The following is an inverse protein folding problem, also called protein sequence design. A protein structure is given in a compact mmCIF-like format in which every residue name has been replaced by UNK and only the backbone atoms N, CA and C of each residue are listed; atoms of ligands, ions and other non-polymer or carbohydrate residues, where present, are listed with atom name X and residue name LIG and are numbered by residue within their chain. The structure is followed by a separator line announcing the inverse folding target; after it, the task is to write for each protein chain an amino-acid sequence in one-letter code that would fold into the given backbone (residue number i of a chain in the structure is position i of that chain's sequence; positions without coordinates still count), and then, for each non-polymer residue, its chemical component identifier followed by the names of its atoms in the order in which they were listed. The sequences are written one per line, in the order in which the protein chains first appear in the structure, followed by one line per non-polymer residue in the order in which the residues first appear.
data_IF_071673621031
#
_entry.id   IF_071673621031
#
_cell.length_a   1.000
_cell.length_b   1.000
_cell.length_c   1.000
_cell.angle_alpha   90.00
_cell.angle_beta   90.00
_cell.angle_gamma   90.00
#
_symmetry.space_group_name_H-M   'P 1'
#
loop_
_entity.id
_entity.type
_entity.pdbx_description
1 polymer ?
#
# COMPACT_ATOMS: atom_id res chain seq x y z
N UNK A 1 -42.36 -30.72 44.22
CA UNK A 1 -41.64 -28.98 43.63
C UNK A 1 -40.05 -29.23 44.57
N UNK A 2 -39.67 -30.34 43.93
CA UNK A 2 -37.90 -30.72 44.42
C UNK A 2 -37.64 -30.89 43.09
N UNK A 3 -36.86 -30.38 42.47
CA UNK A 3 -35.81 -30.78 40.97
C UNK A 3 -35.42 -30.05 39.93
N UNK A 4 -35.52 -28.46 40.39
CA UNK A 4 -35.65 -27.28 39.40
C UNK A 4 -34.15 -26.23 39.78
N UNK A 5 -33.56 -26.83 41.20
CA UNK A 5 -32.38 -25.68 41.64
C UNK A 5 -30.82 -26.65 41.00
N UNK A 6 -31.08 -27.69 40.28
CA UNK A 6 -29.83 -28.61 40.01
C UNK A 6 -29.58 -28.38 38.51
N UNK A 7 -30.70 -27.84 37.73
CA UNK A 7 -30.40 -27.98 36.51
C UNK A 7 -29.63 -26.11 36.07
N UNK A 8 -29.98 -25.26 37.03
CA UNK A 8 -29.76 -24.15 36.79
C UNK A 8 -27.92 -24.00 37.23
N UNK A 9 -27.22 -24.90 37.86
CA UNK A 9 -26.36 -24.91 38.15
C UNK A 9 -25.45 -25.45 37.30
N UNK A 10 -25.84 -26.00 36.04
CA UNK A 10 -24.79 -27.19 35.22
C UNK A 10 -24.99 -26.12 33.68
N UNK A 11 -25.72 -24.73 33.65
CA UNK A 11 -25.96 -24.24 32.62
C UNK A 11 -24.93 -22.58 33.20
N UNK A 12 -24.67 -22.51 34.05
CA UNK A 12 -24.10 -21.51 34.38
C UNK A 12 -22.32 -21.77 34.30
N UNK A 13 -21.69 -23.08 34.53
CA UNK A 13 -20.85 -23.87 34.15
C UNK A 13 -20.28 -24.18 32.45
N UNK A 14 -20.91 -23.95 31.79
CA UNK A 14 -21.10 -24.03 30.02
C UNK A 14 -20.35 -22.79 29.39
N UNK A 15 -21.25 -21.63 30.00
CA UNK A 15 -20.97 -20.24 29.91
C UNK A 15 -19.62 -19.18 30.06
N UNK A 16 -18.52 -19.95 30.86
CA UNK A 16 -17.54 -19.64 31.46
C UNK A 16 -16.29 -19.98 30.59
N UNK A 17 -16.27 -20.86 29.42
CA UNK A 17 -15.22 -21.04 28.63
C UNK A 17 -15.95 -20.23 27.34
N UNK A 18 -15.32 -18.76 28.57
CA UNK A 18 -14.60 -17.67 27.50
C UNK A 18 -13.66 -18.48 26.57
N UNK A 19 -13.84 -19.00 25.76
CA UNK A 19 -13.14 -19.29 24.51
C UNK A 19 -12.86 -18.09 23.96
N UNK A 20 -11.47 -16.82 24.78
CA UNK A 20 -10.52 -16.21 24.32
C UNK A 20 -10.20 -17.63 22.92
N UNK A 21 -10.33 -17.93 21.78
CA UNK A 21 -10.19 -18.79 20.58
C UNK A 21 -9.17 -17.77 20.11
N UNK A 22 -7.99 -18.53 20.32
CA UNK A 22 -6.73 -17.77 19.82
C UNK A 22 -7.07 -17.72 18.41
N UNK A 23 -6.86 -15.90 17.57
CA UNK A 23 -7.07 -15.67 16.31
C UNK A 23 -5.86 -16.66 15.28
N UNK A 24 -5.02 -17.00 16.14
CA UNK A 24 -4.16 -17.98 15.44
C UNK A 24 -4.77 -19.20 14.95
N UNK A 25 -4.41 -19.99 13.88
CA UNK A 25 -4.44 -21.13 13.48
C UNK A 25 -3.09 -22.25 13.92
N UNK A 26 -3.97 -23.43 15.17
CA UNK A 26 -2.82 -24.46 15.30
C UNK A 26 -2.04 -24.76 14.55
N UNK A 27 -0.48 -24.64 14.54
CA UNK A 27 0.77 -24.93 13.38
C UNK A 27 -0.25 -26.77 12.63
N UNK A 28 -0.94 -27.77 13.23
CA UNK A 28 -1.25 -28.32 12.17
C UNK A 28 -2.11 -28.46 11.31
N UNK A 29 -3.70 -27.89 12.01
CA UNK A 29 -3.96 -27.02 10.80
C UNK A 29 -3.55 -26.31 9.85
N UNK A 30 -2.60 -25.26 10.04
CA UNK A 30 -1.91 -24.30 9.16
C UNK A 30 -1.33 -25.73 8.11
N UNK A 31 -0.67 -26.86 8.29
CA UNK A 31 0.24 -27.55 7.63
C UNK A 31 -0.95 -28.42 6.77
N UNK A 32 -1.84 -28.72 7.26
CA UNK A 32 -2.75 -29.31 6.16
C UNK A 32 -3.48 -28.64 5.01
N UNK A 33 -3.89 -27.17 5.82
CA UNK A 33 -4.18 -26.22 4.72
C UNK A 33 -3.00 -25.83 4.39
N UNK A 34 -1.99 -25.63 4.57
CA UNK A 34 -0.90 -24.98 2.90
C UNK A 34 -0.66 -26.53 2.44
N UNK A 35 -0.98 -27.89 2.25
CA UNK A 35 -0.69 -28.41 1.91
C UNK A 35 -1.68 -28.81 0.33
N UNK A 36 -3.34 -28.34 1.20
CA UNK A 36 -4.62 -27.92 0.21
C UNK A 36 -4.01 -26.85 -0.82
N UNK A 37 -3.80 -26.06 -0.31
CA UNK A 37 -3.32 -24.71 -1.06
C UNK A 37 -2.65 -25.24 -1.98
N UNK A 38 -0.97 -25.30 -1.97
CA UNK A 38 -0.10 -26.01 -2.36
C UNK A 38 -0.42 -26.80 -3.67
N UNK A 39 -1.26 -27.81 -3.53
CA UNK A 39 -2.19 -28.41 -4.88
C UNK A 39 -2.91 -28.09 -5.75
N UNK A 40 -3.50 -26.84 -5.02
CA UNK A 40 -4.30 -26.43 -5.92
C UNK A 40 -3.38 -25.39 -6.83
N UNK A 41 -2.69 -24.62 -6.15
CA UNK A 41 -1.99 -23.05 -6.61
C UNK A 41 -0.82 -24.05 -7.75
N UNK A 42 -0.10 -25.29 -7.66
CA UNK A 42 0.47 -26.11 -8.63
C UNK A 42 -0.21 -25.75 -9.97
N UNK A 43 -1.90 -26.50 -10.12
CA UNK A 43 -2.49 -26.47 -11.49
C UNK A 43 -2.65 -25.43 -11.95
N UNK A 44 -2.94 -24.39 -11.20
CA UNK A 44 -3.19 -22.82 -11.39
C UNK A 44 -1.77 -22.31 -12.24
N UNK A 45 -0.43 -22.11 -11.50
CA UNK A 45 0.41 -21.90 -12.30
C UNK A 45 0.74 -22.34 -13.17
N UNK A 46 0.57 -23.66 -13.22
CA UNK A 46 1.13 -24.24 -14.71
C UNK A 46 0.56 -23.90 -15.68
N UNK A 47 -1.14 -23.39 -15.53
CA UNK A 47 -2.09 -23.56 -16.82
C UNK A 47 -1.76 -21.88 -17.40
N UNK A 48 -1.38 -21.11 -15.75
CA UNK A 48 -1.12 -19.80 -16.12
C UNK A 48 0.60 -19.39 -16.99
N UNK A 49 0.96 -20.35 -17.77
CA UNK A 49 2.05 -20.66 -18.71
C UNK A 49 3.32 -19.89 -18.21
N UNK A 50 3.53 -20.22 -16.75
CA UNK A 50 4.78 -19.70 -16.51
C UNK A 50 5.35 -18.61 -16.02
N UNK A 51 4.76 -18.20 -15.24
CA UNK A 51 4.90 -16.03 -14.89
C UNK A 51 5.78 -15.17 -15.42
N UNK A 52 6.17 -15.78 -16.75
CA UNK A 52 6.30 -13.91 -17.63
C UNK A 52 5.66 -14.57 -19.20
N UNK A 53 4.15 -14.35 -18.79
CA UNK A 53 3.54 -14.16 -20.42
C UNK A 53 4.16 -12.65 -20.84
N UNK A 54 5.11 -12.92 -21.23
CA UNK A 54 5.96 -11.30 -22.16
C UNK A 54 4.82 -10.96 -23.32
N UNK A 55 3.56 -9.80 -22.75
CA UNK A 55 3.28 -9.38 -23.80
C UNK A 55 2.01 -8.41 -22.80
N UNK A 56 1.73 -8.02 -22.00
CA UNK A 56 0.98 -6.70 -21.78
C UNK A 56 1.82 -5.81 -20.51
N UNK A 57 1.75 -4.58 -20.59
CA UNK A 57 1.96 -3.72 -20.13
C UNK A 57 1.41 -3.53 -19.01
N UNK A 58 1.88 -3.98 -17.31
CA UNK A 58 1.42 -3.86 -16.06
C UNK A 58 0.62 -2.76 -16.10
N UNK A 59 -0.77 -3.07 -15.58
CA UNK A 59 -1.86 -2.67 -15.64
C UNK A 59 -2.02 -1.38 -14.30
N UNK A 60 -2.69 -0.85 -14.17
CA UNK A 60 -2.85 0.53 -12.73
C UNK A 60 -3.07 -0.42 -11.39
N UNK A 61 -3.74 -1.85 -11.74
CA UNK A 61 -3.51 -2.40 -10.92
C UNK A 61 -2.24 -3.36 -10.40
N UNK A 62 -1.52 -3.61 -11.23
CA UNK A 62 -0.51 -4.57 -11.00
C UNK A 62 0.33 -3.25 -10.48
N UNK A 63 0.78 -2.41 -10.91
CA UNK A 63 1.58 -1.12 -10.32
C UNK A 63 1.03 -0.90 -9.17
N UNK A 64 -0.02 -0.68 -8.65
CA UNK A 64 -0.25 0.00 -7.65
C UNK A 64 -0.27 -1.35 -6.92
N UNK A 65 -0.47 -2.55 -6.68
CA UNK A 65 -0.06 -3.94 -5.99
C UNK A 65 1.33 -4.05 -5.60
N UNK A 66 1.87 -4.09 -6.52
CA UNK A 66 3.58 -3.73 -6.91
C UNK A 66 4.39 -2.24 -5.77
N UNK A 67 3.84 -1.60 -5.87
CA UNK A 67 3.84 -0.18 -5.36
C UNK A 67 3.50 -0.08 -3.63
N UNK A 68 2.45 -0.73 -3.57
CA UNK A 68 1.90 -0.94 -2.31
C UNK A 68 2.73 -2.59 -1.29
N UNK A 69 2.93 -3.34 -2.31
CA UNK A 69 3.87 -4.13 -1.20
C UNK A 69 4.86 -3.77 -1.02
N UNK A 70 5.77 -3.47 -1.78
CA UNK A 70 7.34 -2.86 -1.68
C UNK A 70 7.58 -1.52 -0.08
N UNK A 71 6.01 -0.78 -0.03
CA UNK A 71 5.51 0.21 0.47
C UNK A 71 4.96 -0.57 1.72
N UNK A 72 4.43 -1.26 1.90
CA UNK A 72 3.65 -1.85 3.33
C UNK A 72 4.25 -2.06 4.50
N UNK A 73 5.45 -2.12 4.42
CA UNK A 73 6.16 -2.27 6.10
C UNK A 73 6.15 -0.38 6.63
N UNK A 74 6.15 0.60 5.77
CA UNK A 74 6.15 1.63 6.15
C UNK A 74 4.62 2.11 6.76
N UNK A 75 3.73 1.55 6.00
CA UNK A 75 2.17 1.89 6.35
C UNK A 75 1.90 0.96 7.82
N UNK A 76 2.51 0.16 7.85
CA UNK A 76 2.74 -1.00 8.75
C UNK A 76 2.68 -0.29 9.89
N UNK A 77 4.29 0.55 9.82
CA UNK A 77 5.29 1.12 10.90
C UNK A 77 4.85 2.09 11.38
N UNK A 78 3.53 3.15 10.59
CA UNK A 78 3.18 3.94 10.90
C UNK A 78 1.92 3.99 11.87
N UNK A 79 1.38 2.67 11.54
CA UNK A 79 -0.08 2.30 12.05
C UNK A 79 0.47 1.90 13.68
N UNK A 80 1.79 0.80 13.49
CA UNK A 80 2.43 0.39 14.74
C UNK A 80 2.30 1.81 15.51
N UNK A 81 3.12 2.51 15.02
CA UNK A 81 3.53 4.05 15.77
C UNK A 81 2.49 4.85 16.54
N UNK A 82 1.18 4.37 15.91
CA UNK A 82 -0.10 5.11 16.34
C UNK A 82 -1.06 4.07 17.66
N UNK A 83 -1.07 4.16 18.49
CA UNK A 83 -1.78 3.75 19.72
C UNK A 83 -3.09 3.54 18.68
N UNK A 84 -3.86 4.23 18.44
CA UNK A 84 -4.96 4.36 17.81
C UNK A 84 -6.03 3.62 16.56
N UNK A 85 -4.43 3.10 15.95
CA UNK A 85 -4.52 1.80 14.68
C UNK A 85 -4.66 0.67 15.22
N UNK A 86 -4.03 0.07 16.45
CA UNK A 86 -4.48 -1.21 16.37
C UNK A 86 -5.17 -1.46 18.02
N UNK A 87 -5.44 -0.59 18.80
CA UNK A 87 -6.33 -0.62 20.01
C UNK A 87 -6.17 -1.61 20.68
N UNK A 88 -5.65 -2.56 20.63
CA UNK A 88 -5.28 -3.43 21.85
C UNK A 88 -3.72 -4.31 21.20
N UNK A 89 -3.46 -5.10 22.51
CA UNK A 89 -1.83 -5.56 22.02
C UNK A 89 -1.83 -6.73 21.19
N UNK A 90 -3.15 -7.25 21.13
CA UNK A 90 -2.99 -8.86 19.75
C UNK A 90 -2.81 -7.88 18.64
N UNK A 91 -3.44 -7.25 18.19
CA UNK A 91 -3.77 -6.32 16.82
C UNK A 91 -2.29 -6.03 16.87
N UNK A 92 -1.34 -5.43 17.88
CA UNK A 92 -0.05 -4.64 17.93
C UNK A 92 0.78 -5.64 17.42
N UNK A 93 0.46 -7.24 17.71
CA UNK A 93 1.51 -8.49 17.95
C UNK A 93 1.28 -8.97 16.63
N UNK A 94 0.01 -9.20 15.92
CA UNK A 94 -0.14 -9.67 14.54
C UNK A 94 0.41 -8.26 13.12
N UNK A 95 0.23 -7.47 13.59
CA UNK A 95 0.95 -6.49 12.46
C UNK A 95 2.27 -6.11 12.46
N UNK A 96 2.90 -6.05 13.87
CA UNK A 96 4.39 -6.91 13.80
C UNK A 96 4.81 -8.32 12.37
N UNK A 97 4.13 -9.25 12.79
CA UNK A 97 4.27 -10.24 12.58
C UNK A 97 4.00 -10.12 11.39
N UNK A 98 3.18 -9.14 10.44
CA UNK A 98 2.78 -9.42 8.84
C UNK A 98 3.96 -8.33 8.65
N UNK A 99 4.46 -7.19 9.04
CA UNK A 99 5.39 -6.00 8.88
C UNK A 99 7.07 -7.86 8.47
N UNK A 100 7.41 -8.29 9.85
CA UNK A 100 8.09 -9.24 9.46
C UNK A 100 8.19 -9.75 8.06
N UNK A 101 7.35 -10.52 7.76
CA UNK A 101 6.58 -11.21 6.41
C UNK A 101 6.78 -10.36 5.35
N UNK A 102 6.31 -9.17 5.22
CA UNK A 102 6.93 -7.56 4.30
C UNK A 102 7.78 -7.77 4.47
N UNK A 103 8.70 -7.23 5.69
CA UNK A 103 10.46 -7.66 5.24
C UNK A 103 11.00 -8.70 5.13
N UNK A 104 10.62 -9.68 5.14
CA UNK A 104 11.10 -10.93 4.61
C UNK A 104 11.47 -11.22 3.10
N UNK A 105 9.99 -10.69 2.87
CA UNK A 105 9.59 -11.08 1.55
C UNK A 105 9.82 -10.05 0.39
N UNK A 106 10.19 -9.08 0.68
CA UNK A 106 10.01 -7.54 0.44
C UNK A 106 10.93 -7.98 -1.13
N UNK A 107 12.18 -8.58 -1.19
CA UNK A 107 13.07 -8.56 -2.70
C UNK A 107 12.67 -9.77 -3.38
N UNK A 108 11.70 -10.66 -2.56
CA UNK A 108 11.75 -11.71 -3.26
C UNK A 108 10.68 -11.48 -4.76
N UNK A 109 11.03 -12.20 -5.95
CA UNK A 109 10.39 -11.93 -7.26
C UNK A 109 8.92 -12.97 -7.25
N UNK A 110 7.78 -12.81 -7.87
CA UNK A 110 6.96 -13.36 -7.68
C UNK A 110 6.14 -13.40 -6.70
N UNK A 111 5.87 -12.96 -5.77
CA UNK A 111 5.28 -12.85 -4.57
C UNK A 111 3.82 -12.51 -4.58
N UNK A 112 3.64 -11.33 -5.71
CA UNK A 112 2.13 -11.26 -6.35
C UNK A 112 1.98 -12.05 -7.62
N UNK A 113 1.36 -12.81 -8.03
CA UNK A 113 0.70 -13.43 -9.45
C UNK A 113 -0.67 -12.81 -9.12
N UNK A 114 -0.50 -12.27 -10.84
CA UNK A 114 -1.55 -11.53 -11.48
C UNK A 114 -2.23 -12.50 -12.26
N UNK A 115 -3.50 -13.03 -12.12
CA UNK A 115 -4.63 -13.87 -12.25
C UNK A 115 -5.45 -13.47 -13.66
N UNK A 116 -5.30 -13.78 -15.02
CA UNK A 116 -6.58 -13.11 -15.86
C UNK A 116 -7.11 -14.54 -16.75
N UNK A 117 -8.31 -13.99 -17.11
CA UNK A 117 -9.51 -15.02 -17.95
C UNK A 117 -9.92 -16.08 -17.05
N UNK A 118 -11.07 -16.44 -17.80
CA UNK A 118 -12.33 -17.41 -16.69
C UNK A 118 -11.51 -18.54 -16.14
N UNK A 119 -10.52 -19.12 -16.70
CA UNK A 119 -9.98 -20.51 -16.35
C UNK A 119 -9.39 -20.33 -14.88
N UNK A 120 -9.44 -19.23 -13.81
CA UNK A 120 -9.25 -18.52 -12.89
C UNK A 120 -9.96 -18.46 -12.02
N UNK A 121 -11.21 -18.26 -12.41
CA UNK A 121 -12.33 -18.16 -11.57
C UNK A 121 -12.68 -18.52 -10.44
N UNK A 122 -12.83 -20.64 -11.11
CA UNK A 122 -13.03 -21.60 -9.74
C UNK A 122 -11.89 -21.49 -8.76
N UNK A 123 -10.69 -21.14 -9.32
CA UNK A 123 -9.46 -21.13 -8.10
C UNK A 123 -10.17 -19.80 -7.23
N UNK A 124 -10.29 -18.67 -7.71
CA UNK A 124 -10.49 -17.83 -6.68
C UNK A 124 -12.05 -17.96 -5.43
N UNK A 125 -12.60 -18.84 -6.12
CA UNK A 125 -13.75 -19.88 -5.63
C UNK A 125 -13.43 -20.22 -4.21
N UNK A 126 -13.80 -20.13 -2.89
CA UNK A 126 -13.99 -21.26 -1.82
C UNK A 126 -15.15 -22.21 -2.19
N UNK A 127 -14.63 -23.50 -1.24
CA UNK A 127 -15.69 -24.59 -1.85
C UNK A 127 -17.08 -24.24 -0.78
N UNK A 128 -17.15 -23.06 -0.11
CA UNK A 128 -17.90 -22.82 0.75
C UNK A 128 -18.40 -21.57 1.16
N UNK A 129 -18.07 -20.82 0.16
CA UNK A 129 -17.95 -19.04 -0.52
C UNK A 129 -18.11 -19.32 -2.27
N UNK A 130 -19.32 -18.94 -2.63
CA UNK A 130 -19.51 -18.80 -3.67
C UNK A 130 -18.97 -17.52 -4.58
N UNK A 131 -18.75 -16.42 -3.83
CA UNK A 131 -17.84 -15.45 -4.07
C UNK A 131 -16.71 -15.55 -5.02
N UNK A 132 -16.20 -14.80 -5.98
CA UNK A 132 -14.77 -14.92 -6.38
C UNK A 132 -14.09 -13.59 -5.57
N UNK A 133 -13.05 -14.64 -4.75
CA UNK A 133 -12.17 -13.65 -4.04
C UNK A 133 -11.14 -12.33 -5.40
N UNK A 134 -10.83 -11.58 -4.80
CA UNK A 134 -10.23 -10.58 -5.43
C UNK A 134 -8.52 -10.97 -5.25
N UNK A 135 -8.11 -11.42 -3.99
CA UNK A 135 -7.05 -12.30 -3.34
C UNK A 135 -7.13 -13.61 -2.93
N UNK A 136 -6.48 -14.13 -2.85
CA UNK A 136 -5.91 -15.65 -2.12
C UNK A 136 -4.37 -15.65 -1.49
N UNK A 137 -4.37 -16.44 -0.91
CA UNK A 137 -2.88 -17.23 -0.03
C UNK A 137 -3.49 -18.17 0.37
N UNK A 138 -1.77 -18.52 1.19
CA UNK A 138 -1.91 -20.08 1.74
C UNK A 138 -1.22 -19.37 3.70
N UNK A 139 -1.13 -20.40 4.19
CA UNK A 139 -1.22 -20.09 5.70
C UNK A 139 0.35 -19.95 5.90
N UNK A 140 1.39 -19.77 4.92
CA UNK A 140 2.59 -19.64 4.86
C UNK A 140 3.04 -18.26 4.27
N UNK A 141 4.17 -17.84 5.10
CA UNK A 141 4.94 -16.78 4.53
C UNK A 141 5.75 -16.74 2.90
N UNK A 142 5.82 -18.31 2.68
CA UNK A 142 6.22 -18.90 1.64
C UNK A 142 5.66 -18.72 0.27
N UNK A 143 4.20 -18.91 1.13
CA UNK A 143 3.61 -18.86 -1.01
C UNK A 143 3.26 -17.39 -1.32
N UNK A 144 3.43 -17.35 -2.28
CA UNK A 144 2.78 -16.01 -3.22
C UNK A 144 1.01 -16.08 -3.12
N UNK A 145 1.03 -14.45 -3.45
CA UNK A 145 -0.24 -13.50 -3.00
C UNK A 145 -0.94 -14.09 -4.37
N UNK A 146 -2.24 -14.74 -4.67
CA UNK A 146 -2.80 -14.68 -6.04
C UNK A 146 -3.53 -13.47 -6.23
N UNK A 147 -3.62 -12.48 -7.13
CA UNK A 147 -4.47 -11.63 -7.25
C UNK A 147 -5.65 -11.92 -8.48
N UNK A 148 -6.83 -12.04 -8.53
CA UNK A 148 -7.25 -11.56 -9.78
C UNK A 148 -7.63 -10.34 -10.15
N UNK A 149 -7.47 -9.91 -11.39
CA UNK A 149 -7.14 -8.95 -12.05
C UNK A 149 -8.57 -8.76 -12.34
N UNK A 150 -9.50 -9.47 -12.52
CA UNK A 150 -11.01 -8.95 -13.41
C UNK A 150 -11.62 -8.37 -12.37
N UNK A 151 -12.04 -8.52 -10.87
CA UNK A 151 -12.39 -8.10 -9.42
C UNK A 151 -11.33 -6.94 -9.06
N UNK A 152 -10.02 -6.88 -9.19
CA UNK A 152 -9.22 -6.08 -8.67
C UNK A 152 -10.22 -4.67 -9.93
N UNK A 153 -9.52 -4.45 -10.86
CA UNK A 153 -10.03 -3.65 -11.81
C UNK A 153 -11.72 -3.05 -11.24
N UNK A 154 -12.63 -3.59 -10.24
CA UNK A 154 -13.45 -2.93 -10.13
C UNK A 154 -13.26 -2.04 -8.98
N UNK A 155 -11.86 -1.96 -8.51
CA UNK A 155 -11.92 -1.19 -7.14
C UNK A 155 -12.02 0.48 -7.87
N UNK A 156 -12.56 0.86 -7.64
CA UNK A 156 -12.49 2.92 -7.70
C UNK A 156 -11.37 3.21 -7.80
N UNK A 157 -10.86 3.97 -8.90
CA UNK A 157 -9.79 4.78 -9.19
C UNK A 157 -9.13 5.21 -7.97
N UNK A 158 -9.86 6.15 -7.61
CA UNK A 158 -9.20 7.54 -6.56
C UNK A 158 -8.75 6.31 -5.04
N UNK A 159 -9.79 5.02 -4.73
CA UNK A 159 -9.50 4.60 -3.97
C UNK A 159 -8.60 3.19 -4.24
N UNK A 160 -7.80 2.94 -5.33
CA UNK A 160 -7.35 1.80 -5.72
C UNK A 160 -6.11 1.38 -5.09
N UNK A 161 -5.27 2.42 -4.25
CA UNK A 161 -4.06 2.09 -3.25
C UNK A 161 -4.85 1.46 -1.93
N UNK A 162 -5.54 3.42 -1.52
CA UNK A 162 -5.65 2.30 -0.06
C UNK A 162 -6.50 0.74 0.19
N UNK A 163 -7.55 0.49 -1.21
CA UNK A 163 -8.01 -0.72 -1.31
C UNK A 163 -7.12 -2.05 -1.37
N UNK A 164 -5.65 -1.83 -2.45
CA UNK A 164 -4.67 -2.76 -2.14
C UNK A 164 -3.56 -2.65 -1.21
N UNK A 165 -3.34 -1.59 0.06
CA UNK A 165 -2.71 -1.36 1.21
C UNK A 165 -3.86 -2.75 1.89
N UNK A 166 -5.28 -2.79 2.08
CA UNK A 166 -5.97 -3.49 2.97
C UNK A 166 -6.18 -4.58 2.53
N UNK A 167 -6.32 -5.04 1.04
CA UNK A 167 -6.23 -6.47 0.70
C UNK A 167 -4.98 -7.18 0.84
N UNK A 168 -3.64 -6.42 0.68
CA UNK A 168 -2.36 -7.17 0.77
C UNK A 168 -2.05 -7.44 2.69
N UNK A 169 -2.78 -6.42 3.39
CA UNK A 169 -2.73 -6.87 4.79
C UNK A 169 -3.67 -8.03 5.20
N UNK A 170 -4.35 -7.89 4.38
CA UNK A 170 -5.47 -9.13 4.81
C UNK A 170 -4.95 -10.46 3.92
N UNK A 171 -3.99 -10.60 3.16
CA UNK A 171 -3.14 -11.79 2.51
C UNK A 171 -2.21 -12.22 3.37
N UNK A 172 -1.34 -11.15 3.81
CA UNK A 172 -0.49 -11.52 4.14
C UNK A 172 -0.95 -12.07 5.99
N UNK A 173 -1.41 -11.28 6.81
CA UNK A 173 -2.11 -11.78 7.79
C UNK A 173 -2.63 -13.09 8.03
N UNK A 174 -3.29 -13.42 7.01
CA UNK A 174 -3.15 -15.41 6.69
C UNK A 174 -1.66 -15.78 6.67
N UNK A 175 -0.57 -15.77 6.15
CA UNK A 175 0.69 -16.13 5.92
C UNK A 175 0.74 -16.14 7.21
N UNK A 176 1.28 -15.36 8.24
CA UNK A 176 1.16 -15.53 9.67
C UNK A 176 0.08 -16.20 10.50
N UNK A 177 -0.67 -16.44 9.49
CA UNK A 177 -1.17 -17.75 10.71
C UNK A 177 -2.94 -17.35 11.33
N UNK A 178 -3.01 -15.91 11.25
CA UNK A 178 -4.65 -15.72 11.17
C UNK A 178 -5.75 -16.35 10.07
N UNK A 179 -6.59 -17.16 10.73
CA UNK A 179 -7.54 -17.56 10.39
C UNK A 179 -9.28 -16.59 10.10
N UNK A 180 -9.26 -15.68 10.52
CA UNK A 180 -10.73 -14.88 10.86
C UNK A 180 -10.77 -13.55 9.62
N UNK A 181 -11.10 -13.63 8.85
CA UNK A 181 -11.46 -12.77 7.34
C UNK A 181 -11.72 -11.40 8.25
N UNK A 182 -12.85 -11.48 9.36
CA UNK A 182 -13.41 -10.26 9.73
C UNK A 182 -12.28 -9.71 10.44
N UNK A 183 -11.39 -10.44 11.60
CA UNK A 183 -10.64 -9.99 12.03
C UNK A 183 -9.26 -9.30 10.94
N UNK A 184 -8.87 -9.60 10.41
CA UNK A 184 -8.24 -9.21 9.73
C UNK A 184 -8.72 -7.92 7.95
N UNK A 185 -9.91 -7.80 7.77
CA UNK A 185 -10.53 -7.04 7.26
C UNK A 185 -10.37 -5.77 8.27
N UNK A 186 -10.70 -6.06 9.46
CA UNK A 186 -10.93 -4.95 10.79
C UNK A 186 -9.45 -4.33 10.91
N UNK A 187 -8.65 -4.83 10.76
CA UNK A 187 -6.94 -4.63 11.13
C UNK A 187 -6.21 -3.77 9.64
N UNK A 188 -6.48 -4.72 8.57
CA UNK A 188 -6.38 -3.99 7.12
C UNK A 188 -7.67 -2.24 7.10
N UNK A 189 -8.72 -2.06 7.62
CA UNK A 189 -8.99 -1.11 7.30
C UNK A 189 -8.12 0.05 8.31
N UNK A 190 -7.70 -0.03 9.15
CA UNK A 190 -7.03 0.23 10.30
C UNK A 190 -5.72 0.98 9.84
N UNK A 191 -4.86 -0.26 8.87
CA UNK A 191 -3.90 0.14 8.50
C UNK A 191 -4.00 1.35 7.23
N UNK A 192 -5.13 0.68 6.43
CA UNK A 192 -5.80 1.61 5.03
C UNK A 192 -5.98 3.52 5.97
N UNK A 193 -6.87 3.54 6.72
CA UNK A 193 -7.05 4.73 7.66
C UNK A 193 -6.38 5.48 8.10
N UNK A 194 -5.31 4.89 8.58
CA UNK A 194 -3.47 5.67 8.64
C UNK A 194 -3.07 6.05 7.40
N UNK A 195 -3.21 5.03 6.45
CA UNK A 195 -2.65 5.18 5.20
C UNK A 195 -3.01 6.67 4.55
N UNK A 196 -4.12 6.47 4.71
CA UNK A 196 -5.38 7.85 4.23
C UNK A 196 -4.60 9.20 4.98
N UNK A 197 -5.73 8.70 6.27
CA UNK A 197 -4.84 10.53 7.03
C UNK A 197 -3.48 10.91 6.55
N UNK A 198 -2.30 9.91 6.70
CA UNK A 198 -1.28 10.71 6.10
C UNK A 198 -1.13 10.88 4.17
N UNK A 199 -2.22 10.23 3.60
CA UNK A 199 -1.95 11.00 2.19
C UNK A 199 -2.52 12.33 1.65
N UNK A 200 -1.78 12.87 1.49
CA UNK A 200 -2.35 14.19 0.61
C UNK A 200 -2.63 14.44 -0.91
N UNK A 201 -3.51 14.76 -1.94
CA UNK A 201 -3.78 14.49 -3.01
C UNK A 201 -3.95 16.27 -3.30
N UNK A 202 -3.58 16.75 -3.85
CA UNK A 202 -3.60 17.77 -5.00
C UNK A 202 -3.72 17.93 -6.26
N UNK A 203 -4.97 18.19 -6.57
CA UNK A 203 -5.35 18.34 -8.19
C UNK A 203 -5.16 19.80 -8.84
N UNK A 204 -4.77 19.46 -9.46
CA UNK A 204 -4.62 21.22 -10.41
C UNK A 204 -5.16 20.77 -12.37
N UNK A 205 -5.95 21.64 -12.32
CA UNK A 205 -6.07 21.74 -14.02
C UNK A 205 -5.33 22.44 -14.78
N UNK A 206 -4.62 21.72 -15.77
CA UNK A 206 -3.91 22.11 -16.97
C UNK A 206 -4.65 21.67 -17.89
N UNK A 207 -5.58 23.17 -18.13
CA UNK A 207 -6.38 23.09 -19.71
C UNK A 207 -7.19 21.96 -20.24
N UNK A 208 -7.94 21.70 -18.80
CA UNK A 208 -8.73 20.74 -19.41
C UNK A 208 -8.07 19.18 -18.61
N UNK A 209 -6.75 19.18 -18.79
CA UNK A 209 -5.75 17.65 -18.19
C UNK A 209 -5.81 18.38 -16.84
N UNK A 210 -6.31 16.96 -15.90
CA UNK A 210 -5.91 16.78 -14.48
C UNK A 210 -4.77 16.50 -14.10
N UNK A 211 -4.02 17.17 -13.41
CA UNK A 211 -2.66 17.30 -13.06
C UNK A 211 -2.60 16.84 -11.65
N UNK A 212 -2.00 15.57 -11.09
CA UNK A 212 -2.32 14.66 -9.68
C UNK A 212 -1.20 14.61 -9.35
N UNK A 213 -1.37 15.22 -7.54
CA UNK A 213 0.40 15.32 -6.91
C UNK A 213 -0.39 14.46 -5.81
N UNK A 214 0.07 13.06 -5.31
CA UNK A 214 0.01 12.65 -4.53
C UNK A 214 1.13 12.86 -3.62
N UNK A 215 1.36 12.91 -2.06
CA UNK A 215 1.82 12.95 -1.21
C UNK A 215 1.23 11.99 0.06
N UNK A 216 2.68 11.10 -0.04
CA UNK A 216 2.25 9.99 1.02
C UNK A 216 3.14 10.72 2.08
N UNK A 217 2.62 11.10 3.39
CA UNK A 217 3.93 11.60 4.32
C UNK A 217 3.98 11.13 4.89
N UNK A 218 5.27 10.82 5.98
CA UNK A 218 5.29 10.26 7.12
C UNK A 218 5.17 10.82 8.27
N UNK A 219 4.49 9.88 9.25
CA UNK A 219 4.14 10.17 10.91
C UNK A 219 5.45 10.06 11.49
N UNK A 220 6.47 9.43 10.96
CA UNK A 220 7.73 9.37 11.55
C UNK A 220 8.78 10.16 10.42
N UNK A 221 9.05 11.68 11.37
CA UNK A 221 10.36 12.41 10.89
C UNK A 221 11.45 11.63 10.17
N UNK A 222 12.12 10.57 10.70
CA UNK A 222 13.04 10.09 9.80
C UNK A 222 12.77 9.07 8.44
N UNK A 223 11.35 9.21 8.14
CA UNK A 223 11.24 8.15 6.91
C UNK A 223 11.28 9.46 5.95
N UNK A 224 11.28 8.58 4.72
CA UNK A 224 11.06 9.78 3.75
C UNK A 224 9.92 9.74 3.24
N UNK A 225 8.96 10.57 2.81
CA UNK A 225 7.86 11.09 2.60
C UNK A 225 8.13 10.41 0.64
N UNK A 226 6.72 10.01 0.34
CA UNK A 226 6.80 9.23 -1.36
C UNK A 226 5.91 10.30 -1.68
N UNK A 227 6.35 10.27 -3.13
CA UNK A 227 4.91 11.08 -3.93
C UNK A 227 4.75 10.52 -5.17
N UNK A 228 3.42 10.35 -5.65
CA UNK A 228 3.36 10.22 -6.87
C UNK A 228 3.05 11.32 -7.84
N UNK A 229 3.80 11.90 -8.93
CA UNK A 229 2.59 12.47 -10.03
C UNK A 229 2.03 11.52 -11.00
N UNK A 230 0.44 12.12 -11.29
CA UNK A 230 0.09 11.73 -12.56
C UNK A 230 -0.54 12.54 -13.15
N UNK A 231 -0.11 12.55 -14.59
CA UNK A 231 -0.62 13.65 -15.56
C UNK A 231 -1.41 12.67 -16.87
N UNK A 232 -2.56 13.08 -17.49
CA UNK A 232 -3.18 12.56 -18.77
C UNK A 232 -3.27 11.23 -18.15
N UNK A 233 -3.51 10.46 -17.12
CA UNK A 233 -3.56 9.24 -16.64
C UNK A 233 -2.12 8.48 -16.56
N UNK A 234 -0.85 9.00 -17.09
CA UNK A 234 0.51 8.44 -17.22
C UNK A 234 0.73 9.17 -15.62
N UNK A 235 1.62 8.23 -15.28
CA UNK A 235 2.76 8.41 -13.98
C UNK A 235 3.75 8.36 -14.33
N UNK A 236 4.50 9.22 -13.25
CA UNK A 236 5.54 10.01 -13.95
C UNK A 236 6.74 10.20 -12.38
N UNK A 237 7.68 9.82 -12.64
CA UNK A 237 8.71 9.90 -11.31
C UNK A 237 9.31 11.47 -10.67
N UNK A 238 8.90 11.77 -9.92
CA UNK A 238 9.51 13.02 -9.09
C UNK A 238 10.51 12.47 -8.96
N UNK A 239 11.66 13.76 -8.94
CA UNK A 239 12.87 13.76 -8.33
C UNK A 239 12.83 13.59 -7.16
N UNK A 240 14.08 12.50 -6.57
CA UNK A 240 13.75 12.75 -4.82
C UNK A 240 14.80 13.81 -4.02
N UNK A 241 13.49 14.15 -3.01
CA UNK A 241 14.23 15.65 -2.51
C UNK A 241 15.89 14.86 -1.64
N UNK A 242 15.91 13.62 -1.64
CA UNK A 242 16.95 12.97 -1.27
C UNK A 242 18.48 13.30 -1.90
N UNK A 243 18.08 13.42 -3.48
CA UNK A 243 19.00 13.97 -4.52
C UNK A 243 18.90 15.36 -4.15
N UNK A 244 18.11 16.36 -4.11
CA UNK A 244 18.13 17.49 -4.00
C UNK A 244 18.70 18.13 -2.86
N UNK A 245 18.49 17.65 -1.74
CA UNK A 245 18.68 18.29 -0.42
C UNK A 245 20.10 17.92 0.45
N UNK A 246 21.03 18.37 0.42
CA UNK A 246 22.73 18.03 1.12
C UNK A 246 22.25 18.86 2.88
N UNK A 247 22.59 17.96 3.94
CA UNK A 247 22.72 18.47 5.56
C UNK A 247 24.08 19.69 5.41
N UNK A 248 23.73 20.24 6.21
CA UNK A 248 24.93 20.96 6.56
C UNK A 248 25.89 20.13 6.76
N UNK A 249 27.53 20.50 6.82
CA UNK A 249 28.54 19.52 7.51
C UNK A 249 29.14 18.66 6.85
N UNK A 250 28.05 17.99 5.18
CA UNK A 250 28.23 16.93 5.00
C UNK A 250 27.78 15.86 6.08
N UNK A 251 26.88 16.23 6.87
CA UNK A 251 25.86 15.16 7.81
C UNK A 251 24.84 14.02 6.99
N UNK A 252 25.13 13.00 7.07
CA UNK A 252 23.58 12.16 6.54
C UNK A 252 22.22 12.14 6.98
N UNK A 253 21.78 12.73 5.47
CA UNK A 253 20.17 12.93 5.43
C UNK A 253 19.56 11.44 5.81
N UNK A 254 18.65 11.55 6.80
CA UNK A 254 17.70 10.03 7.22
C UNK A 254 16.29 10.23 7.00
N UNK A 255 15.91 11.30 6.81
CA UNK A 255 14.27 11.57 6.65
C UNK A 255 14.17 12.87 5.93
N UNK A 256 13.24 12.84 5.40
CA UNK A 256 12.32 14.19 4.57
C UNK A 256 11.01 14.39 4.79
N UNK A 257 10.48 15.13 5.23
CA UNK A 257 8.74 15.48 4.93
C UNK A 257 8.28 16.30 4.09
N UNK A 258 7.33 16.97 3.49
CA UNK A 258 6.85 17.70 3.26
C UNK A 258 5.38 17.88 3.87
N UNK A 259 4.80 19.42 3.66
CA UNK A 259 3.95 20.07 4.88
C UNK A 259 3.28 21.33 3.78
N UNK A 260 2.20 21.24 4.40
CA UNK A 260 1.64 23.00 4.02
C UNK A 260 1.42 23.05 2.23
N UNK A 261 1.27 21.97 1.63
CA UNK A 261 1.21 21.88 0.16
C UNK A 261 0.44 22.79 -0.61
N UNK A 262 0.98 23.51 -1.66
CA UNK A 262 -0.17 24.96 -2.68
C UNK A 262 0.47 25.04 -3.61
N UNK A 263 -0.90 24.41 -4.58
CA UNK A 263 -0.16 25.22 -5.77
C UNK A 263 0.30 26.51 -5.81
N UNK A 264 0.88 27.19 -6.95
CA UNK A 264 0.96 28.26 -7.43
C UNK A 264 0.12 28.33 -8.51
N UNK A 265 0.13 29.77 -8.78
CA UNK A 265 -0.74 29.69 -10.25
C UNK A 265 0.14 29.60 -11.63
N UNK A 266 0.36 28.77 -12.22
CA UNK A 266 0.63 28.48 -13.35
C UNK A 266 0.90 29.98 -14.18
N UNK A 267 2.17 29.76 -15.06
CA UNK A 267 2.63 30.63 -15.35
C UNK A 267 3.19 30.29 -17.25
N UNK A 268 2.70 31.02 -17.95
CA UNK A 268 2.83 30.73 -19.62
C UNK A 268 4.02 31.81 -20.06
N UNK A 269 5.06 31.23 -20.75
CA UNK A 269 6.10 32.12 -20.88
C UNK A 269 6.72 31.72 -22.06
N UNK A 270 6.53 31.57 -23.76
CA UNK A 270 6.96 31.18 -25.32
C UNK A 270 7.14 29.48 -25.50
N UNK A 271 5.74 29.81 -25.07
CA UNK A 271 5.65 28.07 -25.41
C UNK A 271 5.73 26.89 -24.27
N UNK A 272 5.68 27.37 -23.30
CA UNK A 272 6.17 26.87 -21.42
C UNK A 272 4.91 27.13 -21.15
N UNK A 273 4.19 26.28 -20.36
CA UNK A 273 3.45 26.45 -19.50
C UNK A 273 4.63 25.66 -18.13
N UNK A 274 4.42 26.46 -17.20
CA UNK A 274 5.62 26.35 -15.75
C UNK A 274 4.35 26.58 -14.44
N UNK A 275 3.92 25.25 -13.98
CA UNK A 275 2.92 24.91 -12.92
C UNK A 275 4.64 24.84 -12.04
N UNK A 276 4.18 24.81 -10.56
CA UNK A 276 4.83 24.93 -9.48
C UNK A 276 3.76 24.58 -8.38
N UNK A 277 4.53 23.88 -7.16
CA UNK A 277 3.93 23.47 -6.00
C UNK A 277 4.82 23.78 -4.94
N UNK A 278 4.35 24.81 -4.28
CA UNK A 278 5.17 25.10 -2.39
C UNK A 278 5.07 24.10 -1.84
N UNK A 279 5.69 23.27 -0.77
CA UNK A 279 5.58 22.90 0.39
C UNK A 279 6.91 23.54 1.34
N UNK A 280 6.22 23.25 3.02
CA UNK A 280 7.27 23.15 4.05
C UNK A 280 8.19 21.84 3.96
N UNK A 281 9.04 21.79 3.86
CA UNK A 281 10.04 21.05 4.04
C UNK A 281 10.87 20.40 4.87
N UNK A 282 10.73 19.03 5.87
CA UNK A 282 11.08 19.44 6.42
C UNK A 282 12.51 18.11 6.80
N UNK A 283 13.78 18.05 7.21
CA UNK A 283 14.88 17.41 6.92
C UNK A 283 15.17 16.84 8.14
N UNK A 284 15.43 15.61 7.82
CA UNK A 284 16.09 14.89 9.50
C UNK A 284 17.49 14.51 9.00
N UNK A 285 18.57 15.53 9.50
CA UNK A 285 20.08 15.23 9.34
C UNK A 285 21.02 14.15 10.65
N UNK A 286 21.53 13.40 10.28
CA UNK A 286 22.31 12.58 11.24
C UNK A 286 23.88 13.00 11.36
N UNK A 287 23.78 13.41 12.55
CA UNK A 287 25.70 13.55 12.76
C UNK A 287 26.21 12.28 12.58
N UNK A 288 27.83 12.58 12.36
CA UNK A 288 28.74 11.31 12.79
C UNK A 288 28.63 10.65 14.26
N UNK A 289 28.16 11.57 15.46
CA UNK A 289 28.09 11.00 16.65
C UNK A 289 26.37 10.39 17.13
N UNK A 290 25.73 10.25 16.18
CA UNK A 290 24.22 9.73 15.88
C UNK A 290 23.40 10.64 16.58
N UNK A 291 23.46 11.85 17.06
CA UNK A 291 22.14 13.28 17.32
C UNK A 291 21.61 13.36 15.59
N UNK A 292 20.87 13.53 15.44
CA UNK A 292 19.27 13.68 14.75
C UNK A 292 19.40 15.65 15.28
N UNK A 293 19.55 15.77 14.06
CA UNK A 293 18.80 17.89 14.35
C UNK A 293 17.44 17.54 12.93
N UNK A 294 16.68 18.77 13.06
CA UNK A 294 16.03 19.15 12.06
C UNK A 294 16.43 20.33 11.22
N UNK A 295 15.99 20.53 10.03
CA UNK A 295 16.36 21.63 9.47
C UNK A 295 15.14 21.84 8.39
N UNK A 296 13.78 23.12 8.76
CA UNK A 296 13.08 23.50 7.91
C UNK A 296 13.42 24.70 6.80
N UNK A 297 12.90 24.08 5.37
CA UNK A 297 13.34 24.92 4.13
C UNK A 297 12.32 24.92 3.41
N UNK A 298 11.91 26.09 2.69
CA UNK A 298 10.92 25.93 1.70
C UNK A 298 11.22 25.07 0.11
N UNK A 299 10.10 24.27 0.04
CA UNK A 299 10.29 23.37 -0.85
C UNK A 299 9.64 23.89 -1.97
N UNK A 300 10.14 24.30 -3.73
CA UNK A 300 9.35 24.27 -4.66
C UNK A 300 9.72 22.86 -5.58
N UNK A 301 8.85 22.47 -5.87
CA UNK A 301 8.65 21.64 -7.00
C UNK A 301 7.96 22.26 -8.36
N UNK A 302 8.55 22.10 -9.30
CA UNK A 302 8.48 22.67 -10.67
C UNK A 302 8.22 21.88 -11.75
N UNK A 303 7.50 21.83 -12.29
CA UNK A 303 6.80 21.00 -13.83
C UNK A 303 6.76 22.04 -15.22
N UNK A 304 7.97 21.97 -16.31
CA UNK A 304 7.45 22.40 -17.22
C UNK A 304 7.25 21.95 -18.77
N UNK A 305 6.35 22.21 -18.86
CA UNK A 305 5.06 21.61 -19.99
C UNK A 305 5.83 22.11 -21.61
N UNK A 306 5.74 21.96 -22.79
CA UNK A 306 5.82 22.30 -23.74
C UNK A 306 4.69 22.00 -24.32
N UNK A 307 4.07 22.95 -25.27
CA UNK A 307 3.16 23.62 -26.23
C UNK A 307 3.64 22.87 -27.42
N UNK A 308 2.64 21.47 -27.79
CA UNK A 308 3.01 21.04 -28.82
C UNK A 308 1.94 21.14 -30.13
N UNK A 309 1.82 21.19 -31.14
CA UNK A 309 0.83 21.48 -32.26
C UNK A 309 0.53 20.18 -32.53
N UNK A 310 -0.28 19.12 -32.64
CA UNK A 310 -0.35 17.96 -33.12
C UNK A 310 -1.14 17.98 -34.74
N UNK A 311 -1.09 16.48 -35.01
CA UNK A 311 -1.54 16.91 -36.66
C UNK A 311 -2.90 17.15 -36.33
N UNK A 312 -4.05 18.02 -37.13
CA UNK A 312 -5.29 17.81 -36.93
C UNK A 312 -5.68 19.22 -36.00
N UNK A 313 -4.47 20.69 -35.80
CA UNK A 313 -4.77 21.65 -35.41
C UNK A 313 -5.17 21.54 -33.53
N UNK A 314 -4.62 19.86 -32.97
CA UNK A 314 -5.10 19.62 -31.52
C UNK A 314 -3.92 20.42 -31.18
N UNK A 315 -3.78 21.23 -29.66
CA UNK A 315 -2.21 21.58 -28.88
C UNK A 315 -2.55 20.75 -27.88
N UNK A 316 -1.27 19.89 -27.53
CA UNK A 316 -1.12 19.48 -26.34
C UNK A 316 0.36 19.88 -25.68
N UNK A 317 -0.07 20.09 -24.29
CA UNK A 317 1.18 19.91 -23.12
C UNK A 317 2.27 18.75 -23.42
N UNK A 318 2.69 18.29 -23.42
CA UNK A 318 3.28 17.38 -22.87
C UNK A 318 4.81 18.10 -21.80
N UNK A 319 4.59 17.33 -20.38
CA UNK A 319 5.85 17.61 -19.47
C UNK A 319 7.27 17.21 -20.39
N UNK A 320 7.88 18.39 -20.23
CA UNK A 320 9.61 18.20 -20.57
C UNK A 320 10.41 18.06 -19.68
N UNK A 321 9.98 18.73 -17.94
CA UNK A 321 11.14 19.28 -17.09
C UNK A 321 10.67 18.67 -15.90
N UNK A 322 11.34 18.18 -15.04
CA UNK A 322 10.64 18.67 -13.76
C UNK A 322 11.93 18.84 -12.42
N UNK A 323 11.70 19.80 -11.81
CA UNK A 323 13.13 20.49 -10.58
C UNK A 323 12.50 20.67 -9.42
N UNK A 324 13.45 20.60 -8.41
CA UNK A 324 13.50 21.06 -6.94
C UNK A 324 13.93 22.45 -6.98
N UNK A 325 13.82 23.02 -5.99
CA UNK A 325 14.24 24.19 -5.67
C UNK A 325 13.94 24.84 -4.03
N UNK A 326 15.18 24.72 -3.48
CA UNK A 326 15.38 24.61 -1.66
C UNK A 326 15.98 26.48 -1.62
N UNK A 327 15.02 26.70 -1.03
CA UNK A 327 14.50 28.36 -0.80
C UNK A 327 14.99 28.17 1.16
#
# INVERSE_FOLDING_TARGET
MKNIKSALLLIALFVSKSLSASVYLPDEDRAELNQKFLKISLQAMKASGGADIVGNGGGAVEQASLYIYRSLDRYISQCLNNKDCYQDSERREVLKKIREVVLKNREEKNRLVFLSGENFEKYMQDELDPEIRVAKTGFSDEFPIFINLAEAHNYPKDSLYASMVALLVHEIGHQVGVASHSYLDDLALSVRSMMEANTKELTYDVLGNQFVFTLFASSNQYDFAQYVLEYNGEKYEVPSLMTAYKCTNGDKLVGANLENLYWEKGRTANYHYILSLNAWGEFACERKNKTVYFEQINVRLTWDFTLERLPGEKYVFLLNAMGISLK
#
